data_IF_716414045341
#
_entry.id   IF_716414045341
#
_cell.length_a   1.000
_cell.length_b   1.000
_cell.length_c   1.000
_cell.angle_alpha   90.00
_cell.angle_beta   90.00
_cell.angle_gamma   90.00
#
_symmetry.space_group_name_H-M   'P 1'
#
loop_
_entity.id
_entity.type
_entity.pdbx_description
1 polymer ?
#
# COMPACT_ATOMS: atom_id res chain seq x y z
N UNK A 1 6.97 27.43 -6.34
CA UNK A 1 6.89 28.76 -6.80
C UNK A 1 5.89 28.59 -7.82
N UNK A 2 4.73 29.63 -8.40
CA UNK A 2 4.20 29.46 -9.48
C UNK A 2 2.92 28.61 -9.32
N UNK A 3 2.63 27.26 -8.49
CA UNK A 3 1.36 26.49 -7.99
C UNK A 3 -0.12 27.78 -7.95
N UNK A 4 -1.29 26.99 -8.19
CA UNK A 4 -2.38 27.63 -7.38
C UNK A 4 -3.18 26.29 -6.93
N UNK A 5 -3.67 26.87 -5.79
CA UNK A 5 -4.65 25.92 -4.96
C UNK A 5 -4.86 24.73 -5.64
N UNK A 6 -5.61 24.80 -6.86
CA UNK A 6 -5.69 23.72 -7.52
C UNK A 6 -5.06 23.73 -8.42
N UNK A 7 -4.78 22.28 -9.49
CA UNK A 7 -4.31 22.50 -10.91
C UNK A 7 -4.74 23.01 -11.90
N UNK A 8 -6.32 23.14 -11.81
CA UNK A 8 -7.59 23.87 -12.04
C UNK A 8 -7.66 25.31 -12.35
N UNK A 9 -6.28 26.17 -11.57
CA UNK A 9 -6.97 27.09 -11.36
C UNK A 9 -5.38 28.36 -12.16
N UNK A 10 -5.60 27.81 -13.41
CA UNK A 10 -4.15 28.49 -14.23
C UNK A 10 -3.10 28.69 -13.53
N UNK A 11 -2.69 26.99 -12.61
CA UNK A 11 -1.27 26.77 -12.25
C UNK A 11 -0.12 26.70 -13.32
N UNK A 12 0.68 28.06 -13.30
CA UNK A 12 1.56 28.13 -14.42
C UNK A 12 2.86 27.36 -14.50
N UNK A 13 2.51 26.38 -13.69
CA UNK A 13 3.74 25.23 -13.13
C UNK A 13 3.09 24.03 -13.56
N UNK A 14 2.34 23.43 -14.15
CA UNK A 14 1.46 22.74 -14.12
C UNK A 14 1.87 21.69 -15.46
N UNK A 15 2.08 22.14 -16.39
CA UNK A 15 2.60 21.34 -17.70
C UNK A 15 3.81 20.48 -17.17
N UNK A 16 4.54 21.00 -16.03
CA UNK A 16 6.41 20.71 -15.88
C UNK A 16 6.15 20.12 -14.84
N UNK A 17 4.79 20.65 -13.87
CA UNK A 17 4.44 19.96 -12.52
C UNK A 17 4.46 18.12 -12.54
N UNK A 18 5.48 16.97 -11.92
CA UNK A 18 5.15 15.93 -12.02
C UNK A 18 4.08 15.27 -11.35
N UNK A 19 3.34 15.83 -11.13
CA UNK A 19 1.94 15.65 -9.99
C UNK A 19 0.94 16.59 -10.44
N UNK A 20 0.24 16.94 -11.61
CA UNK A 20 -0.50 17.47 -11.96
C UNK A 20 -1.74 16.73 -12.36
N UNK A 21 -2.59 17.06 -11.36
CA UNK A 21 -4.00 16.28 -12.03
C UNK A 21 -4.58 16.23 -13.07
N UNK A 22 -4.20 17.67 -13.69
CA UNK A 22 -4.99 17.49 -15.07
C UNK A 22 -3.95 16.75 -16.26
N UNK A 23 -2.94 16.35 -16.09
CA UNK A 23 -1.81 15.45 -16.51
C UNK A 23 -2.27 14.19 -16.51
N UNK A 24 -2.59 13.76 -15.43
CA UNK A 24 -2.84 12.65 -14.25
C UNK A 24 -4.81 12.16 -15.03
N UNK A 25 -5.30 12.71 -14.37
CA UNK A 25 -6.57 12.32 -14.71
C UNK A 25 -7.24 12.40 -16.06
N UNK A 26 -6.61 13.97 -16.92
CA UNK A 26 -7.58 14.35 -17.74
C UNK A 26 -6.48 14.21 -19.32
N UNK A 27 -5.40 14.04 -19.34
CA UNK A 27 -4.92 13.94 -20.42
C UNK A 27 -3.93 12.07 -20.56
N UNK A 28 -3.87 11.68 -19.50
CA UNK A 28 -3.67 10.28 -19.30
C UNK A 28 -4.74 9.26 -18.54
N UNK A 29 -5.84 9.91 -18.29
CA UNK A 29 -6.97 9.47 -18.27
C UNK A 29 -6.79 8.48 -17.22
N UNK A 30 -5.98 8.11 -16.61
CA UNK A 30 -5.16 7.70 -15.34
C UNK A 30 -6.26 7.74 -14.19
N UNK A 31 -6.40 6.37 -13.28
CA UNK A 31 -7.17 6.38 -12.19
C UNK A 31 -8.54 7.04 -12.30
N UNK A 32 -8.87 7.26 -13.05
CA UNK A 32 -10.23 7.72 -12.81
C UNK A 32 -12.06 7.56 -12.76
N UNK A 33 -11.46 5.83 -12.23
CA UNK A 33 -12.43 5.31 -11.00
C UNK A 33 -12.73 5.96 -10.34
N UNK A 34 -11.68 6.40 -9.38
CA UNK A 34 -12.05 7.44 -7.83
C UNK A 34 -12.92 8.20 -8.32
N UNK A 35 -12.98 9.08 -9.33
CA UNK A 35 -14.23 10.17 -9.66
C UNK A 35 -15.22 9.76 -9.80
N UNK A 36 -16.07 8.23 -9.59
CA UNK A 36 -17.58 8.13 -9.92
C UNK A 36 -18.02 8.57 -10.81
N UNK A 37 -17.69 8.69 -11.96
CA UNK A 37 -18.10 9.21 -13.60
C UNK A 37 -18.72 8.17 -14.20
N UNK A 38 -20.18 8.48 -14.44
CA UNK A 38 -20.86 7.34 -15.18
C UNK A 38 -20.34 7.28 -16.43
N UNK A 39 -20.61 5.50 -16.51
CA UNK A 39 -20.43 5.16 -17.84
C UNK A 39 -21.74 5.16 -18.87
N UNK A 40 -20.90 5.77 -19.89
CA UNK A 40 -21.79 6.79 -21.21
C UNK A 40 -21.74 7.95 -21.21
N UNK A 41 -21.00 8.74 -20.19
CA UNK A 41 -20.95 9.98 -20.33
C UNK A 41 -20.33 10.36 -21.33
N UNK A 42 -20.63 11.13 -22.54
CA UNK A 42 -20.36 11.61 -23.71
C UNK A 42 -19.00 12.18 -23.33
N UNK A 43 -18.79 12.96 -22.89
CA UNK A 43 -17.70 14.15 -22.17
C UNK A 43 -17.24 13.71 -21.85
N UNK A 44 -16.33 12.53 -21.68
CA UNK A 44 -15.36 12.13 -20.17
C UNK A 44 -14.20 13.13 -19.48
N UNK A 45 -14.00 14.05 -20.77
CA UNK A 45 -12.94 14.72 -19.98
C UNK A 45 -13.10 16.12 -19.62
N UNK A 46 -14.60 16.72 -20.17
CA UNK A 46 -15.16 17.99 -19.49
C UNK A 46 -15.69 17.29 -18.11
N UNK A 47 -16.00 15.82 -17.71
CA UNK A 47 -16.43 15.60 -16.22
C UNK A 47 -15.35 15.09 -15.59
N UNK A 48 -14.38 14.54 -15.75
CA UNK A 48 -13.41 15.00 -15.23
C UNK A 48 -12.94 16.00 -14.86
N UNK A 49 -12.76 17.37 -15.73
CA UNK A 49 -12.05 18.87 -15.28
C UNK A 49 -12.85 19.18 -14.39
N UNK A 50 -14.81 18.50 -14.51
CA UNK A 50 -15.30 18.98 -13.47
C UNK A 50 -15.32 18.78 -12.27
N UNK A 51 -14.82 17.30 -11.66
CA UNK A 51 -14.65 16.75 -10.44
C UNK A 51 -12.97 17.36 -10.21
N UNK A 52 -12.26 17.27 -10.78
CA UNK A 52 -11.31 18.28 -10.82
C UNK A 52 -11.36 19.96 -10.16
N UNK A 53 -12.62 20.27 -10.40
CA UNK A 53 -12.24 21.92 -9.75
C UNK A 53 -13.58 21.45 -8.40
N UNK A 54 -14.10 20.67 -8.01
CA UNK A 54 -14.99 20.05 -7.19
C UNK A 54 -14.79 19.37 -5.83
N UNK A 55 -13.87 18.55 -6.19
CA UNK A 55 -12.55 17.18 -4.96
C UNK A 55 -11.81 17.57 -5.00
N UNK A 56 -11.08 16.85 -3.60
CA UNK A 56 -10.04 16.84 -3.61
C UNK A 56 -8.72 16.40 -4.66
N UNK A 57 -9.17 15.70 -5.49
CA UNK A 57 -8.75 15.22 -6.62
C UNK A 57 -7.98 17.00 -7.14
N UNK A 58 -8.54 17.57 -7.68
CA UNK A 58 -7.80 18.74 -7.76
C UNK A 58 -6.70 19.39 -7.15
N UNK A 59 -6.93 19.31 -5.87
CA UNK A 59 -6.14 20.40 -5.20
C UNK A 59 -5.03 19.89 -5.63
N UNK A 60 -3.50 21.09 -5.17
CA UNK A 60 -2.60 21.31 -5.78
C UNK A 60 -1.59 20.19 -3.96
N UNK A 61 -1.01 19.12 -4.26
CA UNK A 61 -0.07 18.22 -3.78
C UNK A 61 0.99 19.09 -2.78
N UNK A 62 1.05 20.35 -3.42
CA UNK A 62 1.79 21.40 -2.74
C UNK A 62 1.19 22.34 -1.68
N UNK A 63 -0.18 22.61 -1.48
CA UNK A 63 -0.66 22.92 -1.67
C UNK A 63 -2.14 22.55 -0.18
N UNK A 64 -1.54 21.56 -0.15
CA UNK A 64 -2.76 20.66 0.67
C UNK A 64 -1.97 20.21 2.04
N UNK A 65 -3.30 20.15 2.95
CA UNK A 65 -3.23 19.61 4.49
C UNK A 65 -3.08 18.34 4.82
N UNK A 66 -1.89 17.69 3.73
CA UNK A 66 -1.42 16.31 3.64
C UNK A 66 -0.28 16.26 5.16
N UNK A 67 -0.32 15.74 5.50
CA UNK A 67 0.78 15.18 6.67
C UNK A 67 1.52 13.81 6.58
N UNK A 68 0.90 13.79 6.04
CA UNK A 68 1.84 11.69 5.53
C UNK A 68 2.96 11.96 5.09
N UNK A 69 4.24 11.40 5.89
CA UNK A 69 5.10 11.26 5.50
C UNK A 69 5.96 10.50 4.35
N UNK A 70 6.49 10.99 3.19
CA UNK A 70 6.63 10.01 2.53
C UNK A 70 7.67 9.45 2.46
N UNK A 71 8.48 9.59 3.78
CA UNK A 71 9.39 8.44 3.92
C UNK A 71 8.90 8.06 5.88
N UNK A 72 9.18 7.28 6.00
CA UNK A 72 8.41 6.41 7.34
C UNK A 72 9.39 4.91 7.86
N UNK A 73 10.13 5.16 8.27
CA UNK A 73 11.13 4.34 9.17
C UNK A 73 10.64 3.96 10.53
N UNK A 74 9.89 2.40 10.95
CA UNK A 74 9.76 2.19 12.64
C UNK A 74 10.45 1.00 12.53
N UNK A 75 11.41 1.40 13.98
CA UNK A 75 12.18 0.02 14.40
C UNK A 75 11.57 -0.52 16.09
N UNK A 76 11.20 -1.72 15.61
CA UNK A 76 10.35 -2.71 16.55
C UNK A 76 11.07 -3.12 17.58
N UNK A 77 10.83 -3.68 18.78
CA UNK A 77 11.25 -4.69 19.52
C UNK A 77 10.19 -5.39 20.15
N UNK A 78 10.16 -6.75 19.93
CA UNK A 78 9.18 -7.73 20.44
C UNK A 78 9.50 -8.06 21.98
N UNK A 79 8.99 -9.17 22.82
CA UNK A 79 9.09 -9.32 24.21
C UNK A 79 10.48 -10.27 24.36
N UNK A 80 10.41 -10.86 23.04
CA UNK A 80 11.44 -12.16 23.21
C UNK A 80 12.64 -11.70 22.21
N UNK A 81 12.94 -9.97 22.33
CA UNK A 81 14.37 -9.73 21.66
C UNK A 81 14.18 -9.72 20.07
N UNK A 82 13.50 -10.38 19.32
CA UNK A 82 13.21 -10.53 18.01
C UNK A 82 13.16 -8.80 17.56
N UNK A 83 13.83 -8.50 16.46
CA UNK A 83 13.52 -6.86 16.24
C UNK A 83 12.75 -7.06 14.69
N UNK A 84 11.99 -6.17 14.38
CA UNK A 84 11.96 -5.52 12.86
C UNK A 84 12.00 -4.41 12.74
N UNK A 85 12.68 -4.26 11.47
CA UNK A 85 12.23 -2.39 10.68
C UNK A 85 11.23 -2.74 9.47
N UNK A 86 10.23 -1.66 9.95
CA UNK A 86 9.27 -1.60 8.86
C UNK A 86 9.64 -0.01 8.24
N UNK A 87 9.98 -0.24 6.33
CA UNK A 87 9.79 1.19 5.97
C UNK A 87 8.79 1.19 4.74
N UNK A 88 8.29 2.22 4.97
CA UNK A 88 7.58 2.63 3.62
C UNK A 88 7.88 3.69 2.97
N UNK A 89 8.24 3.67 1.56
CA UNK A 89 8.35 4.91 0.92
C UNK A 89 7.86 5.21 -0.33
N UNK A 90 7.07 6.45 -0.25
CA UNK A 90 6.42 7.55 -1.16
C UNK A 90 7.85 7.72 -2.73
N UNK A 91 6.94 8.20 -4.04
CA UNK A 91 8.22 8.67 -5.00
C UNK A 91 8.97 7.43 -5.46
N UNK A 92 8.52 6.24 -5.08
CA UNK A 92 9.31 5.02 -6.27
C UNK A 92 8.52 4.73 -7.73
N UNK A 93 9.74 5.36 -8.64
CA UNK A 93 9.48 4.74 -9.84
C UNK A 93 8.54 2.96 -10.12
N UNK A 94 8.58 2.18 -8.84
CA UNK A 94 8.16 1.33 -9.33
C UNK A 94 7.31 0.85 -7.64
N UNK A 95 6.46 -0.45 -7.38
CA UNK A 95 5.28 -0.95 -6.56
C UNK A 95 5.92 -1.83 -6.05
N UNK A 96 5.76 -2.42 -5.04
CA UNK A 96 5.56 -3.68 -4.44
C UNK A 96 6.64 -3.54 -2.71
N UNK A 97 6.27 -4.87 -2.07
CA UNK A 97 6.50 -5.45 -0.80
C UNK A 97 7.91 -6.05 -1.32
N UNK A 98 8.90 -5.74 -0.22
CA UNK A 98 10.09 -6.43 -0.05
C UNK A 98 9.80 -6.74 1.73
N UNK A 99 10.56 -8.51 1.81
CA UNK A 99 10.33 -9.27 3.21
C UNK A 99 11.98 -9.99 3.11
N UNK A 100 12.32 -9.29 4.79
CA UNK A 100 13.44 -10.35 4.93
C UNK A 100 13.18 -10.83 6.19
N UNK A 101 13.64 -12.20 6.30
CA UNK A 101 13.49 -12.36 7.76
C UNK A 101 15.17 -13.48 8.05
N UNK A 102 15.74 -13.21 8.84
CA UNK A 102 16.97 -13.48 9.34
C UNK A 102 17.19 -14.36 10.58
N UNK A 103 17.47 -15.47 10.42
CA UNK A 103 17.55 -16.48 11.78
C UNK A 103 18.42 -17.29 11.75
N UNK A 104 18.88 -17.82 12.99
CA UNK A 104 20.14 -18.50 13.25
C UNK A 104 20.79 -19.37 12.48
N UNK A 105 19.73 -20.35 11.48
CA UNK A 105 19.80 -21.46 10.89
C UNK A 105 19.52 -21.10 9.46
N UNK A 106 19.00 -19.96 8.97
CA UNK A 106 18.89 -19.08 7.28
C UNK A 106 18.33 -17.88 7.74
N UNK A 107 17.92 -17.64 6.29
CA UNK A 107 17.49 -16.40 6.04
C UNK A 107 16.60 -16.86 5.04
N UNK A 108 15.61 -15.76 4.61
CA UNK A 108 14.10 -15.60 3.51
C UNK A 108 14.11 -14.34 3.30
N UNK A 109 14.62 -13.97 2.00
CA UNK A 109 14.01 -13.39 1.13
C UNK A 109 12.58 -12.87 -0.12
N UNK A 110 11.98 -12.17 -0.24
CA UNK A 110 10.87 -11.86 -0.78
C UNK A 110 10.77 -10.73 -1.35
N UNK A 111 10.03 -10.66 -2.45
CA UNK A 111 10.05 -9.07 -3.49
C UNK A 111 8.97 -9.39 -4.05
N UNK A 112 7.68 -9.97 -3.73
CA UNK A 112 6.22 -10.31 -4.20
C UNK A 112 6.32 -10.91 -5.89
N UNK A 113 7.30 -11.17 -6.24
CA UNK A 113 7.92 -12.34 -7.62
C UNK A 113 7.79 -13.54 -6.91
N UNK A 114 9.03 -13.46 -5.82
CA UNK A 114 9.89 -14.70 -5.57
C UNK A 114 10.27 -15.21 -4.13
N UNK A 115 10.25 -16.07 -3.30
CA UNK A 115 10.59 -15.89 -2.12
C UNK A 115 11.92 -16.73 -1.98
N UNK A 116 12.85 -16.48 -1.46
CA UNK A 116 14.56 -17.54 -1.16
C UNK A 116 14.53 -18.04 -0.20
N UNK A 117 14.01 -19.04 -0.08
CA UNK A 117 14.77 -19.64 1.70
C UNK A 117 16.09 -20.31 1.25
N UNK A 118 16.99 -19.81 2.35
CA UNK A 118 18.46 -20.04 2.29
C UNK A 118 18.28 -21.19 3.62
N UNK A 119 18.91 -22.55 3.62
CA UNK A 119 19.20 -23.17 4.65
C UNK A 119 20.71 -23.36 5.03
N UNK A 120 21.27 -22.68 6.21
CA UNK A 120 22.32 -22.47 6.04
C UNK A 120 23.15 -23.45 6.64
N UNK A 121 22.77 -25.05 6.79
CA UNK A 121 23.02 -26.00 7.28
C UNK A 121 23.57 -26.80 6.34
N UNK A 122 22.31 -27.17 5.23
CA UNK A 122 22.65 -27.76 4.03
C UNK A 122 23.27 -27.10 2.72
N UNK A 123 23.18 -25.60 2.96
CA UNK A 123 24.06 -24.96 2.33
C UNK A 123 22.67 -25.11 0.82
N UNK A 124 21.29 -25.36 0.86
CA UNK A 124 20.67 -25.21 -0.09
C UNK A 124 19.69 -24.07 -0.15
N UNK A 125 19.34 -23.51 -1.20
CA UNK A 125 18.35 -22.94 -1.60
C UNK A 125 16.78 -23.37 -2.23
N UNK A 126 16.00 -22.92 -1.67
CA UNK A 126 14.63 -23.13 -2.03
C UNK A 126 13.33 -21.76 -2.69
N UNK A 127 13.30 -21.56 -3.81
CA UNK A 127 12.65 -21.15 -4.46
C UNK A 127 11.51 -21.29 -4.67
N UNK A 128 10.34 -20.44 -4.29
CA UNK A 128 9.30 -20.50 -4.34
C UNK A 128 8.67 -19.24 -4.80
N UNK A 129 7.69 -19.48 -6.87
CA UNK A 129 7.65 -19.18 -7.63
C UNK A 129 6.39 -18.82 -7.53
N UNK A 130 5.56 -18.00 -6.91
CA UNK A 130 4.16 -17.35 -6.46
C UNK A 130 3.33 -17.56 -8.04
N UNK A 131 2.88 -18.66 -8.49
CA UNK A 131 1.53 -18.19 -9.56
C UNK A 131 -0.09 -17.66 -9.06
N UNK A 132 -0.01 -16.59 -9.33
CA UNK A 132 -1.14 -16.09 -8.79
C UNK A 132 -2.32 -16.08 -9.82
N UNK A 133 -3.23 -16.65 -9.51
CA UNK A 133 -4.29 -17.13 -10.75
C UNK A 133 -5.40 -16.05 -10.83
N UNK A 134 -4.81 -15.20 -12.16
CA UNK A 134 -5.68 -14.13 -12.11
C UNK A 134 -6.95 -14.87 -12.63
N UNK A 135 -8.22 -14.33 -11.76
CA UNK A 135 -9.67 -14.38 -11.74
C UNK A 135 -9.89 -13.55 -13.17
N UNK A 136 -10.70 -14.31 -14.10
CA UNK A 136 -11.04 -13.47 -14.87
C UNK A 136 -11.87 -12.33 -14.28
N UNK A 137 -11.80 -11.08 -14.65
CA UNK A 137 -12.69 -9.62 -14.51
C UNK A 137 -11.73 -9.29 -13.28
N UNK A 138 -10.81 -10.02 -12.82
CA UNK A 138 -9.50 -9.13 -11.60
C UNK A 138 -8.13 -9.44 -12.32
N UNK A 139 -8.07 -9.46 -13.22
CA UNK A 139 -6.72 -9.56 -14.11
C UNK A 139 -6.69 -8.10 -13.87
N UNK A 140 -5.22 -7.67 -13.54
CA UNK A 140 -4.15 -6.57 -12.88
C UNK A 140 -4.78 -5.78 -11.86
N UNK A 141 -5.91 -6.18 -11.09
CA UNK A 141 -6.19 -5.50 -10.10
C UNK A 141 -4.85 -5.07 -9.03
N UNK A 142 -3.91 -5.24 -9.12
CA UNK A 142 -2.37 -5.05 -8.58
C UNK A 142 -1.84 -5.29 -7.34
N UNK A 143 -3.30 -6.55 -6.66
CA UNK A 143 -3.18 -6.81 -5.49
C UNK A 143 -2.47 -8.14 -5.33
N UNK A 144 -1.50 -8.75 -5.98
CA UNK A 144 -1.15 -10.08 -6.50
C UNK A 144 -1.44 -11.37 -6.31
N UNK A 145 -2.87 -11.53 -6.47
CA UNK A 145 -3.33 -12.62 -6.01
C UNK A 145 -3.69 -13.22 -4.76
N UNK A 146 -3.03 -11.97 -3.65
CA UNK A 146 -3.75 -12.39 -2.17
C UNK A 146 -5.10 -12.78 -2.00
N UNK A 147 -5.86 -11.65 -2.32
CA UNK A 147 -7.63 -11.33 -2.05
C UNK A 147 -8.63 -12.11 -2.45
N UNK A 148 -7.97 -13.15 -3.60
CA UNK A 148 -8.62 -14.72 -3.65
C UNK A 148 -8.61 -15.32 -3.20
N UNK A 149 -6.84 -15.62 -2.07
CA UNK A 149 -6.96 -17.00 -0.74
C UNK A 149 -7.49 -16.05 0.22
N UNK A 150 -7.05 -14.85 0.67
CA UNK A 150 -7.77 -14.52 1.79
C UNK A 150 -9.59 -15.03 2.01
N UNK A 151 -10.32 -15.08 1.18
CA UNK A 151 -11.64 -14.60 0.47
C UNK A 151 -11.89 -16.45 0.18
N UNK A 152 -11.15 -16.87 0.03
CA UNK A 152 -10.99 -18.68 -0.23
C UNK A 152 -10.91 -19.01 1.65
N UNK A 153 -9.91 -18.53 2.22
CA UNK A 153 -10.11 -19.06 3.24
C UNK A 153 -10.97 -18.79 4.11
N UNK A 154 -11.62 -17.57 4.27
CA UNK A 154 -12.45 -17.18 5.16
C UNK A 154 -14.13 -18.41 4.59
N UNK A 155 -14.21 -18.37 3.43
CA UNK A 155 -15.26 -19.11 3.02
C UNK A 155 -15.32 -20.81 3.59
N UNK A 156 -13.87 -20.88 3.63
CA UNK A 156 -13.84 -22.22 4.04
C UNK A 156 -13.70 -22.25 5.42
N UNK A 157 -13.17 -21.55 6.59
CA UNK A 157 -13.13 -21.12 7.74
C UNK A 157 -14.72 -21.03 8.37
N UNK A 158 -15.64 -20.25 7.30
CA UNK A 158 -17.18 -20.41 7.61
C UNK A 158 -18.13 -21.74 7.44
N UNK A 159 -17.28 -21.85 6.35
CA UNK A 159 -18.44 -23.71 6.24
C UNK A 159 -18.22 -24.50 6.50
N UNK A 160 -16.63 -24.70 7.35
CA UNK A 160 -16.07 -25.57 8.42
C UNK A 160 -16.37 -25.44 9.71
N UNK A 161 -16.61 -23.84 10.27
CA UNK A 161 -16.88 -23.58 11.37
C UNK A 161 -15.66 -23.66 11.97
N UNK A 162 -14.62 -23.69 11.33
CA UNK A 162 -13.07 -23.71 11.76
C UNK A 162 -12.25 -22.45 11.68
N UNK A 163 -12.21 -21.71 12.65
CA UNK A 163 -11.17 -20.55 12.52
C UNK A 163 -9.64 -20.45 12.52
N UNK A 164 -9.08 -22.22 12.87
CA UNK A 164 -7.71 -22.08 12.36
C UNK A 164 -7.51 -22.42 11.18
N UNK A 165 -8.10 -22.08 9.71
CA UNK A 165 -8.34 -21.82 8.68
C UNK A 165 -7.63 -20.31 8.26
N UNK A 166 -8.07 -18.93 9.17
CA UNK A 166 -7.27 -17.87 8.83
C UNK A 166 -6.11 -17.74 9.80
N UNK A 167 -5.62 -17.26 8.78
CA UNK A 167 -4.19 -17.00 9.03
C UNK A 167 -3.91 -15.34 10.05
N UNK A 168 -4.95 -14.70 10.10
CA UNK A 168 -5.42 -13.68 11.10
C UNK A 168 -6.56 -13.00 11.77
N UNK A 169 -6.06 -13.34 12.61
CA UNK A 169 -7.35 -13.49 14.09
C UNK A 169 -8.05 -11.79 14.26
N UNK A 170 -8.90 -11.48 14.93
CA UNK A 170 -9.24 -9.89 15.30
C UNK A 170 -7.99 -9.55 16.23
N UNK A 171 -7.81 -10.50 17.27
CA UNK A 171 -6.80 -9.83 18.50
C UNK A 171 -5.74 -9.27 17.70
N UNK A 172 -5.41 -10.33 16.61
CA UNK A 172 -3.85 -10.09 16.04
C UNK A 172 -4.01 -8.72 14.98
N UNK A 173 -5.09 -8.47 14.42
CA UNK A 173 -5.42 -7.18 13.77
C UNK A 173 -5.44 -6.07 14.63
N UNK A 174 -6.16 -5.97 15.93
CA UNK A 174 -6.11 -5.08 16.86
C UNK A 174 -5.07 -4.78 16.97
N UNK A 175 -3.91 -5.96 17.64
CA UNK A 175 -2.19 -5.89 18.42
C UNK A 175 -2.24 -4.96 17.11
N UNK A 176 -1.80 -5.24 15.51
CA UNK A 176 -0.96 -4.27 14.22
C UNK A 176 -1.58 -3.07 14.58
N UNK A 177 -2.93 -2.64 14.92
CA UNK A 177 -3.14 -1.78 14.63
C UNK A 177 -2.65 -0.23 16.15
N UNK A 178 -2.42 -1.11 16.81
CA UNK A 178 -1.98 -0.33 18.20
C UNK A 178 -0.52 -0.26 17.76
N UNK A 179 0.19 -1.40 17.14
CA UNK A 179 1.81 -1.06 16.92
C UNK A 179 1.63 0.38 15.98
N UNK A 180 0.40 0.44 15.05
CA UNK A 180 0.84 1.09 13.86
C UNK A 180 0.56 2.77 14.61
N UNK A 181 -0.53 2.99 15.74
CA UNK A 181 -0.37 3.85 16.47
C UNK A 181 0.64 4.31 17.66
N UNK A 182 1.06 3.58 18.09
CA UNK A 182 2.32 3.83 18.80
C UNK A 182 3.55 4.17 17.71
N UNK A 183 3.78 3.22 16.74
CA UNK A 183 4.75 4.09 15.90
C UNK A 183 4.53 5.42 15.38
N UNK A 184 3.61 5.75 15.36
CA UNK A 184 2.94 7.08 14.83
C UNK A 184 3.39 8.35 15.83
N UNK A 185 2.79 7.80 17.23
CA UNK A 185 2.98 8.80 18.49
C UNK A 185 4.59 8.58 18.86
N UNK A 186 5.40 7.59 18.20
CA UNK A 186 6.64 7.99 18.45
C UNK A 186 7.26 8.61 17.21
N UNK A 187 6.64 9.30 16.78
CA UNK A 187 7.13 9.83 15.38
C UNK A 187 6.78 11.23 15.78
N UNK A 188 5.66 11.49 16.32
CA UNK A 188 5.43 12.60 16.74
C UNK A 188 6.24 13.12 17.80
N UNK A 189 6.43 12.32 18.74
CA UNK A 189 7.40 12.86 19.86
C UNK A 189 8.44 12.68 20.38
N UNK A 190 8.98 12.03 19.19
CA UNK A 190 10.56 11.56 19.58
C UNK A 190 10.80 10.89 20.51
N UNK A 191 10.10 9.55 20.46
CA UNK A 191 10.18 8.46 21.89
C UNK A 191 9.95 7.29 21.81
N UNK A 192 10.21 6.50 22.00
CA UNK A 192 9.93 5.00 21.72
C UNK A 192 8.46 4.79 22.98
N UNK A 193 7.66 4.33 22.13
CA UNK A 193 6.42 4.11 22.86
C UNK A 193 6.04 2.32 23.21
N UNK A 194 5.68 2.14 24.20
CA UNK A 194 5.22 0.93 24.67
C UNK A 194 4.28 0.21 23.89
N UNK A 195 3.91 -0.92 22.88
CA UNK A 195 2.57 -1.25 22.84
C UNK A 195 1.90 -2.04 23.74
N UNK A 196 1.01 -1.92 24.18
CA UNK A 196 -0.19 -2.41 25.03
C UNK A 196 -1.27 -3.03 24.69
N UNK A 197 -1.50 -4.13 25.02
CA UNK A 197 -2.74 -5.29 24.18
C UNK A 197 -3.45 -5.07 25.59
#
# INVERSE_FOLDING_TARGET
>A
EGSTARCTDGCAVERECPYSAIKEYVDRNSRTSVLDIAEGTSDRKAAIMDKLKTTNYGRCVYRMDNDQPDHYVTSIQFSDSVTANFSMEAFTSYHDRRTRIMGSMGDMVGDMTELVVHDFKTRKETKFIPKADDVDGYKNSGHGGGDWLLVKDFCQAVTQQNPALLTSTIDESIESHIMGFMAESSRKNGKVMDVKI
#
